data_IF_680120675412
#
_entry.id   IF_680120675412
#
_cell.length_a   1.000
_cell.length_b   1.000
_cell.length_c   1.000
_cell.angle_alpha   90.00
_cell.angle_beta   90.00
_cell.angle_gamma   90.00
#
_symmetry.space_group_name_H-M   'P 1'
#
loop_
_entity.id
_entity.type
_entity.pdbx_description
1 polymer ?
#
# COMPACT_ATOMS: atom_id res chain seq x y z
N UNK A 1 17.88 5.07 -12.40
CA UNK A 1 16.27 5.12 -12.04
C UNK A 1 16.27 5.98 -10.84
N UNK A 2 16.72 5.78 -9.43
CA UNK A 2 15.83 6.53 -8.28
C UNK A 2 16.34 8.24 -9.17
N UNK A 3 17.26 8.72 -9.44
CA UNK A 3 17.13 10.06 -9.50
C UNK A 3 16.14 10.49 -10.64
N UNK A 4 15.83 9.45 -11.70
CA UNK A 4 14.99 9.92 -12.43
C UNK A 4 13.65 9.93 -11.96
N UNK A 5 13.17 8.93 -11.25
CA UNK A 5 11.77 8.84 -10.41
C UNK A 5 11.67 10.11 -9.88
N UNK A 6 12.55 10.68 -8.74
CA UNK A 6 12.58 11.29 -7.80
C UNK A 6 12.74 13.00 -8.48
N UNK A 7 13.00 13.05 -9.77
CA UNK A 7 12.79 14.34 -10.62
C UNK A 7 11.57 14.23 -11.19
N UNK A 8 11.19 12.93 -11.46
CA UNK A 8 9.42 13.04 -12.63
C UNK A 8 8.72 13.24 -11.04
N UNK A 9 8.53 12.85 -10.48
CA UNK A 9 7.85 12.88 -8.85
C UNK A 9 7.41 14.40 -8.51
N UNK A 10 8.76 15.21 -8.26
CA UNK A 10 8.99 16.16 -8.01
C UNK A 10 8.53 17.47 -8.75
N UNK A 11 8.16 16.70 -9.99
CA UNK A 11 7.28 17.35 -10.83
C UNK A 11 5.78 17.98 -11.04
N UNK A 12 5.58 16.68 -10.40
CA UNK A 12 3.79 16.33 -9.98
C UNK A 12 3.55 17.18 -8.97
N UNK A 13 2.24 18.06 -9.23
CA UNK A 13 1.82 18.65 -8.08
C UNK A 13 0.92 17.61 -7.13
N UNK A 14 0.62 18.40 -5.55
CA UNK A 14 0.41 17.25 -4.65
C UNK A 14 -1.33 16.63 -5.17
N UNK A 15 -1.18 15.36 -4.89
CA UNK A 15 -2.25 14.66 -5.29
C UNK A 15 -2.42 13.90 -3.49
N UNK A 16 -4.11 13.41 -3.49
CA UNK A 16 -4.75 13.26 -2.75
C UNK A 16 -4.55 11.66 -1.81
N UNK A 17 -4.03 10.58 -2.79
CA UNK A 17 -3.55 9.22 -2.49
C UNK A 17 -2.86 8.61 -3.61
N UNK A 18 -1.83 8.09 -3.30
CA UNK A 18 -0.94 7.67 -3.66
C UNK A 18 -1.15 6.06 -3.37
N UNK A 19 -0.88 4.98 -4.47
CA UNK A 19 -0.97 3.86 -4.88
C UNK A 19 0.36 2.69 -5.73
N UNK A 20 0.77 2.10 -4.19
CA UNK A 20 2.12 1.64 -5.66
C UNK A 20 1.68 0.02 -5.34
N UNK A 21 1.64 -0.61 -6.55
CA UNK A 21 1.73 -1.45 -6.78
C UNK A 21 2.59 -2.63 -6.60
N UNK A 22 2.81 -3.74 -5.90
CA UNK A 22 3.76 -5.09 -5.42
C UNK A 22 3.84 -6.00 -5.64
N UNK A 23 4.54 -6.63 -5.37
CA UNK A 23 4.62 -8.29 -4.88
C UNK A 23 5.53 -8.76 -3.87
N UNK A 24 5.22 -9.61 -3.37
CA UNK A 24 5.94 -10.19 -2.01
C UNK A 24 6.02 -11.66 -2.44
N UNK A 25 7.11 -12.47 -2.25
CA UNK A 25 7.13 -14.12 -2.24
C UNK A 25 7.35 -14.75 -1.01
N UNK A 26 7.59 -13.88 0.07
CA UNK A 26 7.64 -14.53 0.99
C UNK A 26 6.20 -14.18 1.81
N UNK A 27 5.31 -13.53 1.16
CA UNK A 27 3.81 -13.51 1.60
C UNK A 27 3.16 -15.06 1.64
N UNK A 28 2.13 -14.84 2.46
CA UNK A 28 1.31 -16.10 2.48
C UNK A 28 -0.07 -15.76 1.58
N UNK A 29 -0.10 -14.48 1.93
CA UNK A 29 -1.79 -14.05 1.35
C UNK A 29 -1.57 -12.47 0.98
N UNK A 30 -2.64 -11.66 0.17
CA UNK A 30 -2.49 -10.26 -0.13
C UNK A 30 -1.89 -9.66 1.39
N UNK A 31 -1.53 -8.47 1.48
CA UNK A 31 -1.58 -7.68 2.16
C UNK A 31 -0.84 -5.93 2.00
N UNK A 32 -1.46 -5.23 2.79
CA UNK A 32 -0.92 -3.67 2.17
C UNK A 32 -0.02 -2.86 3.70
N UNK A 33 0.18 -2.25 3.10
CA UNK A 33 0.96 -0.91 3.82
C UNK A 33 0.25 0.33 3.79
N UNK A 34 -0.37 0.97 5.19
CA UNK A 34 -0.73 1.95 5.00
C UNK A 34 -0.45 3.39 5.28
N UNK A 35 0.63 3.84 4.53
CA UNK A 35 1.14 5.34 5.20
C UNK A 35 0.21 6.57 4.99
N UNK A 36 -0.55 6.73 6.80
CA UNK A 36 -1.63 7.63 7.33
C UNK A 36 -0.75 8.50 7.95
N UNK A 37 0.28 9.44 8.18
CA UNK A 37 0.56 10.03 9.11
C UNK A 37 -0.44 11.16 9.74
N UNK A 38 -1.46 11.46 9.11
CA UNK A 38 -1.86 12.71 9.07
C UNK A 38 -3.78 12.07 9.98
N UNK A 39 -3.29 10.47 10.28
CA UNK A 39 -4.23 9.96 10.25
C UNK A 39 -6.01 10.26 9.77
N UNK A 40 -5.70 10.36 8.09
CA UNK A 40 -6.72 10.99 7.36
C UNK A 40 -7.67 9.54 7.49
N UNK A 41 -9.16 10.14 6.87
CA UNK A 41 -9.96 8.54 6.45
C UNK A 41 -9.40 7.63 5.48
N UNK A 42 -8.97 6.42 6.52
CA UNK A 42 -8.69 5.04 5.32
C UNK A 42 -9.51 4.20 5.13
N UNK A 43 -9.45 3.13 4.37
CA UNK A 43 -10.48 2.56 3.73
C UNK A 43 -9.56 0.92 3.34
N UNK A 44 -8.58 1.13 4.53
CA UNK A 44 -7.55 -0.16 4.27
C UNK A 44 -8.15 -1.46 5.16
N UNK A 45 -9.37 -1.45 5.76
CA UNK A 45 -10.16 -2.81 6.22
C UNK A 45 -10.97 -3.06 4.94
N UNK A 46 -11.66 -1.97 4.01
CA UNK A 46 -12.57 -2.78 3.63
C UNK A 46 -12.16 -3.05 2.15
N UNK A 47 -10.96 -2.50 2.10
CA UNK A 47 -9.81 -3.21 0.58
C UNK A 47 -9.53 -4.60 1.31
N UNK A 48 -8.58 -5.19 2.78
CA UNK A 48 -8.99 -6.32 2.79
C UNK A 48 -10.10 -7.36 2.62
N UNK A 49 -11.21 -7.05 3.32
CA UNK A 49 -12.33 -7.23 3.05
C UNK A 49 -12.60 -7.83 1.62
N UNK A 50 -12.84 -6.70 0.85
CA UNK A 50 -12.99 -7.14 -0.14
C UNK A 50 -11.51 -7.71 -1.21
N UNK A 51 -10.67 -7.94 -0.97
CA UNK A 51 -9.44 -8.45 -1.70
C UNK A 51 -9.97 -10.09 -1.26
N UNK A 52 -10.09 -10.08 0.40
CA UNK A 52 -10.43 -11.55 0.74
C UNK A 52 -11.63 -12.11 0.68
N UNK A 53 -12.10 -12.17 -1.14
CA UNK A 53 -13.14 -12.95 -1.54
C UNK A 53 -12.56 -13.24 -2.65
N UNK A 54 -11.13 -12.76 -3.18
CA UNK A 54 -10.57 -13.09 -4.39
C UNK A 54 -9.26 -13.47 -4.73
N UNK A 55 -8.59 -13.76 -3.18
CA UNK A 55 -7.08 -14.02 -2.52
C UNK A 55 -7.00 -13.89 -1.42
N UNK A 56 -6.27 -15.18 -0.62
CA UNK A 56 -5.95 -15.11 1.10
C UNK A 56 -5.38 -13.99 1.07
N UNK A 57 -5.72 -13.59 2.28
CA UNK A 57 -4.86 -12.38 3.18
C UNK A 57 -3.91 -12.79 4.11
N UNK A 58 -2.90 -12.59 3.95
CA UNK A 58 -2.00 -13.00 5.34
C UNK A 58 -2.30 -12.41 6.56
N UNK A 59 -2.55 -13.30 7.38
CA UNK A 59 -3.26 -13.38 9.20
C UNK A 59 -2.17 -13.34 9.94
N UNK A 60 -0.69 -13.44 9.03
CA UNK A 60 0.00 -12.92 10.09
C UNK A 60 0.58 -12.23 11.00
N UNK A 61 0.52 -11.80 12.11
CA UNK A 61 0.64 -11.04 13.14
C UNK A 61 2.06 -10.29 13.02
N UNK A 62 2.87 -10.82 12.21
CA UNK A 62 3.86 -10.01 11.78
C UNK A 62 4.14 -10.20 10.48
N UNK A 63 4.47 -9.69 9.72
CA UNK A 63 4.86 -9.79 7.99
C UNK A 63 6.26 -8.65 7.51
N UNK A 64 6.97 -9.24 7.29
CA UNK A 64 8.45 -8.60 7.04
C UNK A 64 8.90 -7.64 8.41
N UNK A 65 9.01 -8.89 9.15
CA UNK A 65 9.64 -8.35 10.67
C UNK A 65 8.44 -7.42 11.79
N UNK A 66 7.32 -6.77 10.87
CA UNK A 66 6.74 -5.85 11.13
C UNK A 66 5.31 -6.35 11.61
N UNK A 67 4.82 -5.77 12.71
CA UNK A 67 3.84 -5.88 13.75
C UNK A 67 2.10 -5.81 12.03
N UNK A 68 1.85 -6.69 11.76
CA UNK A 68 0.47 -6.25 11.17
C UNK A 68 -0.74 -6.95 12.01
N UNK A 69 -1.91 -6.39 11.42
CA UNK A 69 -3.20 -6.62 12.10
C UNK A 69 -4.45 -7.02 10.60
N UNK A 70 -4.65 -8.31 10.47
CA UNK A 70 -5.61 -8.88 9.30
C UNK A 70 -4.96 -8.40 8.17
N UNK A 71 -3.72 -8.59 7.35
CA UNK A 71 -3.46 -7.89 6.50
C UNK A 71 -3.14 -6.56 6.07
N UNK A 72 -2.77 -5.54 7.43
CA UNK A 72 -2.67 -4.22 6.97
C UNK A 72 -1.41 -4.40 8.02
N UNK A 73 -0.12 -3.19 7.20
CA UNK A 73 0.61 -3.25 8.51
C UNK A 73 0.83 -0.92 8.41
N UNK A 74 0.71 -0.82 9.74
CA UNK A 74 0.63 0.86 9.59
C UNK A 74 2.09 1.38 10.14
N UNK A 75 2.98 1.45 9.28
CA UNK A 75 4.36 1.68 9.50
C UNK A 75 4.37 3.17 10.30
N UNK A 76 5.11 3.64 11.24
CA UNK A 76 5.48 5.23 11.54
C UNK A 76 6.28 5.73 10.83
N UNK A 77 5.69 6.62 9.98
CA UNK A 77 6.56 7.68 9.10
C UNK A 77 7.55 8.45 9.76
N UNK A 78 8.88 8.66 9.78
CA UNK A 78 9.68 8.89 10.32
C UNK A 78 10.90 9.39 9.38
N UNK A 79 10.96 10.84 8.96
CA UNK A 79 11.85 11.35 7.92
C UNK A 79 13.28 10.92 8.11
N UNK A 80 13.78 11.16 9.77
CA UNK A 80 15.33 10.67 10.34
C UNK A 80 15.43 8.93 10.48
N UNK A 81 14.67 8.31 10.19
CA UNK A 81 14.86 6.67 10.58
C UNK A 81 15.71 5.81 9.77
N UNK A 82 16.08 6.75 8.33
CA UNK A 82 16.46 6.11 7.50
C UNK A 82 17.30 7.18 6.32
N UNK A 83 18.30 6.40 6.05
CA UNK A 83 18.75 7.04 5.35
C UNK A 83 18.73 6.90 3.33
N UNK A 84 18.09 5.81 2.83
CA UNK A 84 17.51 5.50 1.96
C UNK A 84 16.14 5.66 2.00
N UNK A 85 15.00 5.95 1.44
CA UNK A 85 13.49 6.30 1.79
C UNK A 85 13.24 4.90 0.59
N UNK A 86 12.29 3.84 0.82
CA UNK A 86 11.60 3.27 -0.15
C UNK A 86 10.64 4.64 -0.62
N UNK A 87 9.81 4.29 -1.77
CA UNK A 87 9.37 5.21 -2.74
C UNK A 87 7.55 5.79 -2.07
N UNK A 88 6.93 4.82 -1.49
CA UNK A 88 5.80 5.51 -1.04
C UNK A 88 6.41 6.12 0.25
N UNK A 89 7.44 6.14 0.40
CA UNK A 89 7.72 6.93 2.20
C UNK A 89 8.02 8.18 1.56
N UNK A 90 8.57 8.63 0.14
CA UNK A 90 8.90 9.70 -0.40
C UNK A 90 7.94 10.21 -1.11
N UNK A 91 6.86 9.76 -1.58
CA UNK A 91 5.57 10.42 -2.05
C UNK A 91 4.47 10.38 -0.60
N UNK A 92 4.81 9.52 0.39
CA UNK A 92 3.74 10.33 1.06
C UNK A 92 4.40 11.74 2.39
N UNK A 93 5.47 11.72 1.94
CA UNK A 93 6.24 13.41 2.79
C UNK A 93 5.99 14.32 2.02
N UNK A 94 6.07 14.04 0.48
CA UNK A 94 6.24 15.34 -0.28
C UNK A 94 5.34 15.63 -1.43
N UNK A 95 4.22 15.01 -1.53
CA UNK A 95 2.96 14.23 -2.41
C UNK A 95 1.54 14.43 -1.82
N UNK A 96 1.50 13.36 -0.98
CA UNK A 96 0.28 12.99 -0.29
C UNK A 96 0.74 12.67 0.89
N UNK A 97 -0.52 12.81 1.82
CA UNK A 97 -0.73 12.16 3.14
C UNK A 97 -1.40 11.21 3.19
N UNK A 98 -1.96 10.39 1.99
CA UNK A 98 -2.19 9.06 2.82
C UNK A 98 -2.38 8.36 1.12
N UNK A 99 -0.99 7.42 0.96
CA UNK A 99 -0.73 6.17 0.84
C UNK A 99 -0.84 5.16 0.86
N UNK A 100 -0.82 4.03 0.01
CA UNK A 100 -1.07 2.68 -0.30
C UNK A 100 0.13 1.85 -0.83
N UNK A 101 0.91 0.90 -0.40
CA UNK A 101 1.09 -0.33 -0.66
C UNK A 101 0.69 -1.63 -1.14
N UNK A 102 0.51 -2.10 -1.77
CA UNK A 102 -0.57 -3.56 -2.14
C UNK A 102 0.88 -4.43 -2.24
N UNK A 103 0.17 -5.28 -1.93
CA UNK A 103 1.60 -6.84 -1.83
C UNK A 103 0.98 -7.95 -2.01
N UNK A 104 0.78 -8.39 -3.34
CA UNK A 104 0.19 -9.69 -4.11
C UNK A 104 1.11 -10.58 -3.66
N UNK A 105 0.75 -12.26 -3.46
CA UNK A 105 1.60 -13.23 -2.87
C UNK A 105 2.56 -13.86 -4.58
N UNK A 106 3.70 -13.56 -4.88
CA UNK A 106 4.22 -13.91 -5.95
C UNK A 106 4.16 -15.30 -6.65
N UNK A 107 3.76 -16.11 -5.34
CA UNK A 107 3.60 -17.74 -5.34
C UNK A 107 2.27 -18.48 -5.79
N UNK A 108 1.54 -17.40 -5.73
CA UNK A 108 0.08 -17.80 -6.20
C UNK A 108 0.03 -17.69 -7.42
N UNK A 109 -1.04 -17.94 -8.46
CA UNK A 109 -1.11 -17.62 -10.13
C UNK A 109 -1.29 -16.39 -10.41
N UNK A 110 -0.73 -16.72 -11.28
CA UNK A 110 -1.25 -14.49 -11.63
C UNK A 110 -2.15 -14.38 -11.99
N UNK A 111 -2.90 -15.17 -12.50
CA UNK A 111 -4.50 -14.64 -12.32
C UNK A 111 -5.04 -14.09 -11.19
N UNK A 112 -5.42 -14.67 -10.08
CA UNK A 112 -5.42 -14.75 -8.82
C UNK A 112 -4.52 -13.47 -8.20
N UNK A 113 -3.03 -13.11 -8.27
CA UNK A 113 -2.60 -11.99 -7.89
C UNK A 113 -3.17 -10.82 -8.91
N UNK A 114 -3.10 -10.63 -10.04
CA UNK A 114 -3.72 -9.53 -11.22
C UNK A 114 -5.06 -9.23 -10.57
N UNK A 115 -5.89 -10.43 -10.07
CA UNK A 115 -7.32 -10.07 -9.92
C UNK A 115 -7.24 -9.40 -8.08
N UNK A 116 -6.21 -9.65 -7.13
CA UNK A 116 -5.92 -9.31 -5.88
C UNK A 116 -5.96 -7.64 -5.89
N UNK A 117 -4.92 -7.84 -6.85
CA UNK A 117 -4.43 -6.11 -7.03
C UNK A 117 -5.46 -5.28 -7.97
N UNK A 118 -6.36 -5.52 -8.89
CA UNK A 118 -7.43 -5.10 -9.40
C UNK A 118 -8.21 -4.46 -8.69
N UNK A 119 -8.71 -6.02 -7.83
CA UNK A 119 -10.18 -5.37 -6.67
C UNK A 119 -9.41 -4.26 -5.71
N UNK A 120 -8.17 -4.63 -5.50
CA UNK A 120 -7.87 -3.50 -4.37
C UNK A 120 -7.89 -2.38 -4.73
N UNK A 121 -7.09 -1.75 -5.88
CA UNK A 121 -7.09 -0.75 -6.51
C UNK A 121 -8.47 -0.09 -6.27
N UNK A 122 -9.48 -0.83 -7.73
CA UNK A 122 -11.12 -0.36 -7.37
C UNK A 122 -11.35 -0.26 -5.85
N UNK A 123 -11.63 -0.49 -5.14
CA UNK A 123 -12.03 -0.52 -3.81
C UNK A 123 -11.47 0.72 -3.36
N UNK A 124 -10.44 0.66 -3.14
CA UNK A 124 -9.54 2.00 -2.83
C UNK A 124 -10.35 3.37 -3.76
N UNK A 125 -10.17 3.66 -4.63
CA UNK A 125 -10.32 4.33 -5.70
C UNK A 125 -12.30 5.09 -5.14
N UNK A 126 -12.93 3.75 -5.31
CA UNK A 126 -14.73 3.58 -5.18
C UNK A 126 -14.96 4.73 -3.79
N UNK A 127 -13.90 3.84 -2.69
CA UNK A 127 -14.23 4.17 -1.19
C UNK A 127 -13.49 5.50 -0.58
N UNK A 128 -12.48 6.11 -1.54
CA UNK A 128 -11.64 6.94 -1.18
C UNK A 128 -12.37 8.17 -2.00
N UNK A 129 -13.29 8.04 -3.32
CA UNK A 129 -14.51 9.39 -3.77
C UNK A 129 -15.13 9.18 -2.88
N UNK A 130 -15.83 8.46 -2.53
CA UNK A 130 -17.24 7.93 -1.52
C UNK A 130 -17.21 8.66 -0.33
N UNK A 131 -15.99 8.87 0.69
CA UNK A 131 -15.25 9.90 1.62
C UNK A 131 -15.31 10.92 1.51
N UNK A 132 -15.22 11.30 0.44
CA UNK A 132 -14.99 12.85 0.03
C UNK A 132 -15.82 14.18 0.77
#
# INVERSE_FOLDING_TARGET
ETLAHTAWINQLPTFDLGICLHEDWEAKGFYLYELNPDNLPAVSAEVVEAVGAVCAIDQSNLIDDRPAQGGILKPVVSPDARPLWPEAFYIVLHKTRLSYTLESPSDFPIATRVQALCTAVRTLIDLHLAKR
#
